data_IF_222050177515
#
_entry.id   IF_222050177515
#
_cell.length_a   1.000
_cell.length_b   1.000
_cell.length_c   1.000
_cell.angle_alpha   90.00
_cell.angle_beta   90.00
_cell.angle_gamma   90.00
#
_symmetry.space_group_name_H-M   'P 1'
#
loop_
_entity.id
_entity.type
_entity.pdbx_description
1 polymer ?
#
# COMPACT_ATOMS: atom_id res chain seq x y z
N UNK A 1 1.94 -9.86 9.80
CA UNK A 1 3.04 -9.51 8.96
C UNK A 1 2.24 -9.41 7.72
N UNK A 2 1.54 -7.64 7.36
CA UNK A 2 1.45 -7.91 6.03
C UNK A 2 3.01 -7.32 5.16
N UNK A 3 3.67 -8.24 5.06
CA UNK A 3 5.15 -7.91 4.75
C UNK A 3 5.20 -6.73 3.88
N UNK A 4 4.34 -6.30 2.92
CA UNK A 4 4.57 -5.13 2.11
C UNK A 4 5.50 -5.50 0.89
N UNK A 5 6.18 -6.91 0.77
CA UNK A 5 6.88 -7.61 0.20
C UNK A 5 5.98 -7.54 -1.50
N UNK A 6 6.37 -7.21 -2.35
CA UNK A 6 6.44 -7.19 -4.12
C UNK A 6 6.72 -8.55 -4.41
N UNK A 7 5.10 -8.80 -5.32
CA UNK A 7 6.16 -10.43 -6.13
C UNK A 7 7.37 -10.41 -6.73
N UNK A 8 7.81 -11.50 -6.52
CA UNK A 8 8.91 -11.97 -7.52
C UNK A 8 8.98 -11.32 -8.83
N UNK A 9 10.13 -10.55 -8.93
CA UNK A 9 10.28 -9.72 -10.54
C UNK A 9 9.39 -8.51 -10.80
N UNK A 10 8.13 -8.51 -9.45
CA UNK A 10 7.23 -7.11 -10.23
C UNK A 10 8.02 -5.73 -9.98
N UNK A 11 9.61 -5.63 -9.36
CA UNK A 11 9.52 -3.86 -8.93
C UNK A 11 10.31 -4.13 -10.67
N UNK A 12 11.29 -5.07 -11.20
CA UNK A 12 11.95 -5.24 -12.63
C UNK A 12 11.34 -5.18 -13.61
N UNK A 13 10.22 -5.66 -13.59
CA UNK A 13 9.31 -5.61 -14.49
C UNK A 13 8.13 -4.57 -14.56
N UNK A 14 7.92 -3.56 -13.42
CA UNK A 14 6.43 -2.64 -13.16
C UNK A 14 5.64 -3.78 -13.26
N UNK A 15 5.32 -5.01 -13.21
CA UNK A 15 4.34 -6.11 -13.22
C UNK A 15 3.33 -6.29 -12.43
N UNK A 16 3.34 -5.49 -11.51
CA UNK A 16 2.36 -5.33 -10.07
C UNK A 16 0.96 -4.42 -10.78
N UNK A 17 1.26 -2.92 -11.09
CA UNK A 17 0.34 -2.11 -11.36
C UNK A 17 0.22 -2.24 -12.56
N UNK A 18 -1.27 -1.90 -13.10
CA UNK A 18 -1.61 -1.69 -14.83
C UNK A 18 -0.72 -1.14 -14.88
N UNK A 19 -0.05 -1.70 -16.59
CA UNK A 19 1.10 -0.90 -17.52
C UNK A 19 0.77 0.67 -17.95
N UNK A 20 1.12 1.64 -17.64
CA UNK A 20 0.86 2.58 -18.09
C UNK A 20 0.60 2.83 -19.84
N UNK A 21 1.63 2.27 -20.29
CA UNK A 21 1.71 2.08 -21.87
C UNK A 21 -0.01 1.46 -22.45
N UNK A 22 -0.01 0.01 -21.82
CA UNK A 22 -1.63 -0.24 -22.44
C UNK A 22 -2.69 0.82 -21.14
N UNK A 23 -2.50 0.97 -21.04
CA UNK A 23 -3.72 2.24 -20.23
C UNK A 23 -3.63 3.74 -21.26
N UNK A 24 -2.47 3.92 -22.00
CA UNK A 24 -2.47 5.19 -22.53
C UNK A 24 -2.34 6.37 -21.77
N UNK A 25 -1.62 6.24 -20.62
CA UNK A 25 -1.33 6.90 -19.95
C UNK A 25 -0.10 7.05 -19.15
N UNK A 26 0.80 8.30 -18.50
CA UNK A 26 2.34 8.37 -17.68
C UNK A 26 2.25 7.61 -16.61
N UNK A 27 1.20 8.07 -15.68
CA UNK A 27 1.54 8.01 -14.72
C UNK A 27 -0.20 6.52 -14.06
N UNK A 28 0.12 5.06 -13.75
CA UNK A 28 -0.92 4.92 -13.14
C UNK A 28 -0.84 4.49 -11.61
N UNK A 29 -1.81 4.47 -11.01
CA UNK A 29 -2.17 4.33 -9.15
C UNK A 29 -2.28 2.97 -8.82
N UNK A 30 -1.84 2.10 -8.32
CA UNK A 30 -2.38 0.59 -7.65
C UNK A 30 -2.30 1.07 -6.52
N UNK A 31 -4.04 0.27 -5.74
CA UNK A 31 -4.43 0.41 -4.47
C UNK A 31 -4.65 -0.93 -3.80
N UNK A 32 -4.13 -1.15 -2.51
CA UNK A 32 -4.23 -2.85 -2.34
C UNK A 32 -5.00 -2.01 -0.84
N UNK A 33 -6.21 -2.76 -0.45
CA UNK A 33 -6.48 -2.85 1.00
C UNK A 33 -6.91 -4.01 1.56
N UNK A 34 -6.52 -4.47 2.92
CA UNK A 34 -7.07 -5.49 3.38
C UNK A 34 -7.87 -4.59 5.06
N UNK A 35 -8.77 -5.54 5.11
CA UNK A 35 -9.70 -5.58 6.23
C UNK A 35 -9.32 -6.86 6.91
N UNK A 36 -9.46 -6.34 8.15
CA UNK A 36 -9.64 -7.72 9.19
C UNK A 36 -9.89 -7.22 10.25
N UNK A 37 -9.93 -7.97 11.79
CA UNK A 37 -10.00 -7.80 12.91
C UNK A 37 -8.86 -8.14 13.73
N UNK A 38 -8.68 -7.27 14.60
CA UNK A 38 -7.68 -7.66 15.40
C UNK A 38 -7.77 -8.36 16.47
N UNK A 39 -7.15 -9.20 17.19
CA UNK A 39 -6.74 -10.13 18.41
C UNK A 39 -8.29 -9.65 19.46
N UNK A 40 -8.90 -8.42 19.74
CA UNK A 40 -9.66 -8.21 20.55
C UNK A 40 -11.10 -7.93 19.53
N UNK A 41 -11.31 -7.80 18.19
CA UNK A 41 -12.31 -7.66 17.71
C UNK A 41 -12.58 -7.00 16.93
N UNK A 42 -11.70 -5.65 16.74
CA UNK A 42 -11.84 -4.40 16.32
C UNK A 42 -11.47 -4.35 15.06
N UNK A 43 -12.06 -3.79 14.13
CA UNK A 43 -11.74 -3.62 12.80
C UNK A 43 -10.41 -2.90 12.42
N UNK A 44 -9.73 -3.52 11.72
CA UNK A 44 -8.22 -2.34 11.11
C UNK A 44 -8.05 -2.64 9.68
N UNK A 45 -8.07 -1.54 9.11
CA UNK A 45 -8.00 -1.66 7.72
C UNK A 45 -6.45 -0.66 7.06
N UNK A 46 -5.81 -1.68 6.32
CA UNK A 46 -4.33 -1.27 6.10
C UNK A 46 -4.44 -1.34 4.49
N UNK A 47 -4.45 -0.23 3.91
CA UNK A 47 -3.65 -0.07 2.24
C UNK A 47 -2.38 0.46 1.85
N UNK A 48 -2.30 -0.14 1.06
CA UNK A 48 -0.97 0.31 0.46
C UNK A 48 -1.21 0.84 -0.79
N UNK A 49 -0.72 1.92 -1.55
CA UNK A 49 -1.07 2.57 -2.59
C UNK A 49 0.69 2.43 -3.31
N UNK A 50 0.38 2.51 -5.15
CA UNK A 50 1.66 2.18 -5.63
C UNK A 50 1.39 2.83 -6.84
N UNK A 51 2.22 3.66 -7.20
CA UNK A 51 2.34 4.15 -8.61
C UNK A 51 3.54 3.50 -9.40
N UNK A 52 2.90 3.08 -10.78
CA UNK A 52 3.36 2.67 -12.16
C UNK A 52 4.04 4.13 -13.05
N UNK A 53 5.05 4.62 -13.31
CA UNK A 53 5.20 5.73 -14.11
C UNK A 53 5.96 5.51 -15.04
N UNK A 54 5.34 5.42 -16.18
CA UNK A 54 6.34 5.24 -17.60
C UNK A 54 7.20 6.48 -17.58
N UNK A 55 8.44 5.73 -18.11
CA UNK A 55 10.07 6.62 -18.21
C UNK A 55 10.08 5.92 -19.95
N UNK A 56 11.20 6.81 -20.53
CA UNK A 56 11.59 6.78 -22.02
C UNK A 56 11.70 4.98 -22.04
N UNK A 57 12.46 4.44 -21.47
CA UNK A 57 13.03 2.85 -21.51
C UNK A 57 12.34 2.26 -21.05
N UNK A 58 11.83 2.31 -19.28
CA UNK A 58 11.50 1.57 -18.67
C UNK A 58 10.20 2.18 -17.64
N UNK A 59 9.40 1.45 -17.27
CA UNK A 59 7.85 1.46 -16.09
C UNK A 59 9.07 1.57 -14.97
N UNK A 60 8.83 2.64 -13.99
CA UNK A 60 9.03 2.82 -12.65
C UNK A 60 7.96 2.37 -11.91
N UNK A 61 8.17 0.96 -11.10
CA UNK A 61 6.77 1.00 -10.09
C UNK A 61 7.70 1.70 -8.17
N UNK A 62 6.85 2.68 -7.77
CA UNK A 62 7.33 3.38 -6.54
C UNK A 62 5.88 2.87 -5.27
N UNK A 63 6.44 2.82 -4.25
CA UNK A 63 5.59 2.79 -3.03
C UNK A 63 4.81 4.76 -2.53
N UNK A 64 4.28 4.46 -2.64
CA UNK A 64 3.59 6.30 -2.14
C UNK A 64 3.24 6.41 -0.91
N UNK A 65 2.77 5.48 -0.44
CA UNK A 65 1.88 5.42 1.15
C UNK A 65 1.61 4.34 1.41
N UNK A 66 1.52 3.75 2.84
CA UNK A 66 0.74 3.04 3.42
C UNK A 66 0.07 3.90 4.51
N UNK A 67 -0.76 3.29 4.44
CA UNK A 67 -2.23 3.90 5.84
C UNK A 67 -2.52 2.51 6.48
N UNK A 68 -2.69 2.74 7.56
CA UNK A 68 -3.26 1.93 8.81
C UNK A 68 -4.49 2.81 9.62
N UNK A 69 -5.57 2.02 9.47
CA UNK A 69 -6.68 2.64 10.02
C UNK A 69 -7.32 1.95 11.15
N UNK A 70 -7.38 1.87 12.26
CA UNK A 70 -7.63 1.26 13.48
C UNK A 70 -9.02 2.03 14.42
N UNK A 71 -9.94 1.22 15.17
CA UNK A 71 -10.93 1.47 16.35
C UNK A 71 -10.26 2.36 16.98
N UNK A 72 -9.99 3.38 17.75
CA UNK A 72 -9.36 4.12 18.76
C UNK A 72 -10.09 3.65 20.26
N UNK A 73 -9.60 4.18 21.18
CA UNK A 73 -10.11 3.47 22.43
C UNK A 73 -11.64 4.28 22.45
N UNK A 74 -11.90 5.44 21.99
CA UNK A 74 -13.03 6.11 22.24
C UNK A 74 -14.18 5.71 21.07
N UNK A 75 -13.84 4.69 20.16
CA UNK A 75 -14.55 3.96 19.04
C UNK A 75 -14.46 5.26 17.64
N UNK A 76 -13.46 5.72 17.64
CA UNK A 76 -13.16 7.01 16.51
C UNK A 76 -12.20 6.33 15.72
N UNK A 77 -12.28 6.37 14.55
CA UNK A 77 -11.20 6.07 13.96
C UNK A 77 -9.79 6.52 13.62
N UNK A 78 -8.91 6.01 13.93
CA UNK A 78 -7.47 6.44 14.00
C UNK A 78 -6.71 6.17 12.73
N UNK A 79 -6.31 7.05 12.34
CA UNK A 79 -5.19 6.85 11.20
C UNK A 79 -3.60 6.73 11.40
N UNK A 80 -3.06 5.91 10.92
CA UNK A 80 -1.22 6.20 10.79
C UNK A 80 -0.91 5.72 9.52
N UNK A 81 0.15 6.79 8.88
CA UNK A 81 0.62 6.77 7.86
C UNK A 81 2.39 6.50 7.70
N UNK A 82 2.64 5.65 6.93
CA UNK A 82 4.17 6.01 6.62
C UNK A 82 4.91 6.25 6.43
N UNK A 83 4.23 7.98 6.56
CA UNK A 83 5.22 9.06 6.66
C UNK A 83 5.72 9.56 7.96
N UNK A 84 4.71 9.01 9.02
CA UNK A 84 4.67 9.27 10.42
C UNK A 84 5.45 8.40 11.28
N UNK A 85 5.48 7.21 10.66
CA UNK A 85 6.25 5.99 11.44
C UNK A 85 6.11 4.75 10.55
N UNK A 86 6.94 3.61 10.70
CA UNK A 86 7.64 2.77 10.30
C UNK A 86 5.94 1.88 10.53
N UNK A 87 5.19 1.40 9.66
CA UNK A 87 3.72 1.39 9.48
C UNK A 87 3.99 -0.31 10.61
N UNK A 88 5.44 -0.69 9.50
CA UNK A 88 5.57 -2.48 10.29
C UNK A 88 5.66 -2.59 12.05
N UNK A 89 6.33 -1.80 13.49
CA UNK A 89 5.93 -1.25 14.33
C UNK A 89 4.72 -1.40 14.85
N UNK A 90 3.50 -0.42 13.85
CA UNK A 90 2.29 -0.27 14.79
C UNK A 90 1.37 -1.69 14.36
N UNK A 91 2.06 -2.57 13.52
CA UNK A 91 0.96 -4.29 13.26
C UNK A 91 1.32 -4.86 14.40
N UNK A 92 2.31 -4.56 15.77
CA UNK A 92 2.25 -5.79 16.65
C UNK A 92 2.37 -5.34 17.42
N UNK A 93 1.33 -4.44 18.24
CA UNK A 93 0.80 -4.17 19.15
C UNK A 93 -0.38 -3.97 19.18
#
# INVERSE_FOLDING_TARGET
>A
MATGIMPPGAKTEGAFVHDPKVAHDMEIRGQIRLLFQDVIGHNVQVQHTLVAIQKKTNISLRTLEGVIIREGINGEPIQITSKCVELDKEMVT
#
